data_IF_186243010311
#
_entry.id   IF_186243010311
#
_cell.length_a   1.000
_cell.length_b   1.000
_cell.length_c   1.000
_cell.angle_alpha   90.00
_cell.angle_beta   90.00
_cell.angle_gamma   90.00
#
_symmetry.space_group_name_H-M   'P 1'
#
loop_
_entity.id
_entity.type
_entity.pdbx_description
1 polymer ?
#
# COMPACT_ATOMS: atom_id res chain seq x y z
N UNK A 1 -19.62 17.39 -21.93
CA UNK A 1 -18.47 17.40 -21.36
C UNK A 1 -18.46 15.67 -20.66
N UNK A 2 -16.59 15.73 -21.20
CA UNK A 2 -16.76 14.12 -21.13
C UNK A 2 -16.56 13.40 -19.71
N UNK A 3 -16.78 11.92 -19.53
CA UNK A 3 -16.41 11.72 -18.44
C UNK A 3 -14.86 10.81 -17.94
N UNK A 4 -13.87 11.14 -17.94
CA UNK A 4 -13.06 10.41 -17.19
C UNK A 4 -12.72 9.06 -16.47
N UNK A 5 -12.54 7.79 -16.57
CA UNK A 5 -12.68 6.70 -15.89
C UNK A 5 -11.21 6.50 -15.26
N UNK A 6 -10.47 6.58 -14.10
CA UNK A 6 -9.11 5.26 -13.97
C UNK A 6 -9.89 4.29 -13.19
N UNK A 7 -8.43 3.37 -13.38
CA UNK A 7 -8.69 2.41 -12.86
C UNK A 7 -7.14 2.12 -11.94
N UNK A 8 -7.74 1.34 -10.59
CA UNK A 8 -6.14 0.86 -9.56
C UNK A 8 -6.30 -0.31 -9.48
N UNK A 9 -5.38 -0.98 -9.48
CA UNK A 9 -4.79 -1.91 -8.23
C UNK A 9 -4.46 -2.34 -7.21
N UNK A 10 -5.43 -2.59 -6.40
CA UNK A 10 -4.47 -3.16 -4.98
C UNK A 10 -4.30 -4.43 -4.53
N UNK A 11 -3.50 -4.91 -3.93
CA UNK A 11 -3.16 -6.14 -3.72
C UNK A 11 -2.15 -6.48 -2.51
N UNK A 12 -2.28 -7.47 -2.31
CA UNK A 12 -0.89 -8.09 -1.44
C UNK A 12 -0.39 -9.48 -1.35
N UNK A 13 0.85 -9.77 -1.08
CA UNK A 13 1.82 -10.91 -1.27
C UNK A 13 2.28 -11.21 0.44
N UNK A 14 1.89 -12.07 0.72
CA UNK A 14 1.96 -12.96 2.36
C UNK A 14 3.36 -14.40 2.05
N UNK A 15 4.17 -14.61 2.37
CA UNK A 15 5.01 -15.22 2.50
C UNK A 15 5.05 -16.01 4.14
N UNK A 16 5.18 -17.05 4.03
CA UNK A 16 5.31 -17.89 5.52
C UNK A 16 6.61 -17.57 5.57
N UNK A 17 7.43 -17.49 6.82
CA UNK A 17 8.78 -17.80 6.48
C UNK A 17 8.92 -19.32 7.07
N UNK A 18 10.29 -19.75 6.89
CA UNK A 18 11.28 -20.65 7.43
C UNK A 18 10.87 -20.91 8.54
N UNK A 19 11.38 -20.18 9.47
CA UNK A 19 12.08 -19.71 10.76
C UNK A 19 11.23 -18.45 11.02
N UNK A 20 10.42 -18.14 12.13
CA UNK A 20 9.96 -16.92 12.69
C UNK A 20 11.32 -16.06 12.91
N UNK A 21 11.04 -14.55 12.84
CA UNK A 21 12.17 -13.30 13.47
C UNK A 21 12.25 -13.71 15.02
N UNK A 22 13.09 -12.69 15.49
CA UNK A 22 13.13 -13.19 17.23
C UNK A 22 11.87 -12.58 17.71
N UNK A 23 11.06 -11.52 17.05
CA UNK A 23 9.84 -10.86 17.67
C UNK A 23 8.73 -11.87 17.01
N UNK A 24 9.02 -13.30 16.92
CA UNK A 24 7.81 -13.97 16.91
C UNK A 24 7.29 -13.86 15.61
N UNK A 25 7.44 -13.21 14.32
CA UNK A 25 6.89 -12.78 13.33
C UNK A 25 6.77 -14.13 12.08
N UNK A 26 5.95 -14.60 11.60
CA UNK A 26 5.40 -15.56 11.27
C UNK A 26 5.50 -15.87 9.47
N UNK A 27 5.10 -14.44 9.03
CA UNK A 27 4.93 -13.70 7.83
C UNK A 27 5.65 -12.97 7.37
N UNK A 28 6.60 -12.46 5.54
CA UNK A 28 6.58 -11.78 5.17
C UNK A 28 5.52 -11.46 4.72
N UNK A 29 5.62 -9.86 4.78
CA UNK A 29 4.26 -9.62 3.67
C UNK A 29 4.76 -7.90 2.82
N UNK A 30 3.94 -8.04 1.80
CA UNK A 30 3.99 -7.02 1.03
C UNK A 30 2.61 -6.25 0.72
N UNK A 31 2.39 -5.33 0.67
CA UNK A 31 0.78 -4.20 -0.08
C UNK A 31 1.12 -3.31 -1.12
N UNK A 32 0.38 -3.22 -1.62
CA UNK A 32 0.56 -1.96 -2.91
C UNK A 32 -0.82 -1.87 -3.01
N UNK A 33 -0.27 -0.13 -4.08
CA UNK A 33 -1.21 0.51 -4.80
C UNK A 33 -0.56 0.22 -6.39
N UNK A 34 -1.07 0.48 -7.67
CA UNK A 34 -0.65 0.40 -8.50
C UNK A 34 -1.61 0.61 -9.41
N UNK A 35 -1.23 1.08 -11.03
CA UNK A 35 -2.12 1.16 -12.12
C UNK A 35 -1.91 -0.48 -13.12
N UNK A 36 -3.41 -0.83 -13.69
CA UNK A 36 -3.24 -2.11 -14.71
C UNK A 36 -1.91 -1.74 -15.72
N UNK A 37 -2.05 -3.10 -15.56
CA UNK A 37 -0.64 -3.22 -16.93
C UNK A 37 0.98 -2.89 -17.04
N UNK A 38 1.19 -2.38 -15.66
CA UNK A 38 2.48 -0.98 -14.91
C UNK A 38 1.81 0.40 -15.58
N UNK A 39 0.92 0.87 -16.44
CA UNK A 39 0.45 1.94 -16.19
C UNK A 39 1.03 3.21 -14.89
N UNK A 40 1.28 4.26 -15.56
CA UNK A 40 2.05 5.03 -14.42
C UNK A 40 0.86 5.83 -13.70
N UNK A 41 0.58 5.63 -12.76
CA UNK A 41 -0.14 6.26 -12.16
C UNK A 41 -0.13 7.51 -10.99
N UNK A 42 1.42 7.91 -11.21
CA UNK A 42 1.44 9.00 -10.42
C UNK A 42 1.16 10.20 -11.58
N UNK A 43 1.02 10.37 -12.55
CA UNK A 43 0.30 11.26 -12.99
C UNK A 43 -0.86 12.01 -12.53
N UNK A 44 -1.69 10.84 -11.66
CA UNK A 44 -3.09 11.76 -10.89
C UNK A 44 -2.79 11.35 -9.77
N UNK A 45 -1.84 10.39 -8.94
CA UNK A 45 -1.58 9.92 -8.19
C UNK A 45 -0.26 11.37 -7.28
N UNK A 46 -1.37 11.64 -5.88
CA UNK A 46 -0.21 12.57 -5.21
C UNK A 46 0.78 11.63 -4.31
N UNK A 47 0.03 10.75 -3.36
CA UNK A 47 0.39 10.15 -2.61
C UNK A 47 -0.80 9.32 -1.72
N UNK A 48 -0.08 7.91 -1.85
CA UNK A 48 -0.85 6.95 -0.72
C UNK A 48 -0.38 6.63 0.43
N UNK A 49 -1.76 6.29 1.28
CA UNK A 49 -1.41 6.13 3.07
C UNK A 49 -1.96 4.98 2.81
N UNK A 50 -1.12 3.99 3.99
CA UNK A 50 -1.25 3.01 4.59
C UNK A 50 -1.41 3.21 5.83
N UNK A 51 -2.83 2.33 6.38
CA UNK A 51 -2.56 2.34 7.32
C UNK A 51 -2.59 1.03 8.29
N UNK A 52 -1.24 0.86 8.52
CA UNK A 52 -1.01 -0.30 9.36
C UNK A 52 -1.64 -0.60 10.85
N UNK A 53 -1.99 -1.76 11.46
CA UNK A 53 -2.23 -2.07 12.82
C UNK A 53 -1.22 -1.26 13.88
N UNK A 54 -1.83 -0.61 14.93
CA UNK A 54 -1.31 0.18 15.58
C UNK A 54 -0.03 -0.44 16.21
N UNK A 55 0.05 -1.72 16.16
CA UNK A 55 1.27 -2.46 17.06
C UNK A 55 2.43 -2.56 15.69
N UNK A 56 2.47 -1.71 14.78
CA UNK A 56 3.69 -1.87 14.26
C UNK A 56 4.49 -0.16 14.77
N UNK A 57 5.51 -0.43 14.37
CA UNK A 57 6.24 1.26 14.49
C UNK A 57 5.41 1.94 13.80
N UNK A 58 5.14 3.32 13.79
CA UNK A 58 4.58 4.26 12.59
C UNK A 58 3.82 3.83 11.89
N UNK A 59 2.45 3.36 12.58
CA UNK A 59 1.59 2.86 11.94
C UNK A 59 1.41 3.50 10.05
N UNK A 60 0.85 4.90 10.52
CA UNK A 60 0.92 5.33 9.28
C UNK A 60 1.75 5.81 8.15
N UNK A 61 1.80 5.07 7.30
CA UNK A 61 2.96 4.63 6.44
C UNK A 61 2.58 5.92 4.84
N UNK A 62 3.49 6.74 4.38
CA UNK A 62 3.35 7.79 3.43
C UNK A 62 4.38 7.26 2.23
N UNK A 63 3.40 6.91 1.17
CA UNK A 63 4.35 7.10 -0.24
C UNK A 63 3.99 8.29 -0.84
N UNK A 64 4.97 9.02 -1.31
CA UNK A 64 4.60 9.91 -2.81
C UNK A 64 4.93 9.61 -3.75
N UNK A 65 5.85 8.31 -3.64
CA UNK A 65 6.27 8.54 -5.21
C UNK A 65 6.41 6.46 -5.38
N UNK A 66 6.29 6.56 -6.76
CA UNK A 66 6.62 4.97 -7.03
C UNK A 66 7.29 4.06 -6.61
N UNK A 67 7.54 3.05 -6.56
CA UNK A 67 6.25 2.35 -5.89
C UNK A 67 5.93 2.17 -4.59
N UNK A 68 4.04 2.71 -4.84
CA UNK A 68 3.56 2.73 -3.54
C UNK A 68 3.29 1.46 -2.72
N UNK A 69 4.30 1.16 -2.19
CA UNK A 69 4.04 -0.15 -1.21
C UNK A 69 4.46 -0.24 -0.12
N UNK A 70 4.24 -0.93 1.13
CA UNK A 70 4.92 -1.21 2.06
C UNK A 70 5.30 -2.69 2.46
N UNK A 71 6.27 -3.14 2.67
CA UNK A 71 7.01 -4.35 3.09
C UNK A 71 7.59 -4.49 4.72
N UNK A 72 6.68 -5.76 4.88
CA UNK A 72 6.61 -5.70 6.44
C UNK A 72 7.22 -7.52 6.78
N UNK A 73 6.92 -7.56 8.28
CA UNK A 73 6.62 -8.32 8.63
C UNK A 73 5.86 -8.55 9.83
N UNK A 74 4.66 -9.50 9.82
CA UNK A 74 4.01 -9.87 10.81
C UNK A 74 3.32 -11.32 11.32
N UNK A 75 2.84 -11.86 12.22
CA UNK A 75 2.31 -12.48 13.09
C UNK A 75 0.55 -13.11 12.43
N UNK A 76 -0.27 -12.15 12.13
CA UNK A 76 -1.61 -11.72 11.80
C UNK A 76 -1.55 -11.26 10.87
N UNK A 77 -2.82 -11.46 9.66
CA UNK A 77 -3.75 -10.60 9.16
C UNK A 77 -4.78 -9.42 9.77
N UNK A 78 -4.70 -8.35 9.30
CA UNK A 78 -5.72 -7.25 9.81
C UNK A 78 -6.51 -6.29 8.98
N UNK A 79 -7.48 -5.46 8.92
CA UNK A 79 -7.87 -4.73 8.12
C UNK A 79 -6.73 -3.08 7.74
N UNK A 80 -6.24 -3.51 6.62
CA UNK A 80 -5.85 -2.14 5.95
C UNK A 80 -6.66 -0.94 5.50
N UNK A 81 -6.53 0.15 5.81
CA UNK A 81 -7.04 1.23 5.03
C UNK A 81 -6.12 1.53 4.61
N UNK A 82 -6.15 2.32 3.14
CA UNK A 82 -5.29 2.61 2.19
C UNK A 82 -6.29 3.91 1.54
N UNK A 83 -5.59 4.84 1.76
CA UNK A 83 -6.20 6.80 1.17
C UNK A 83 -5.16 6.81 -0.04
N UNK A 84 -5.48 7.17 -1.07
CA UNK A 84 -5.37 7.38 -2.44
C UNK A 84 -5.82 8.80 -2.88
N UNK A 85 -4.74 10.05 -2.58
CA UNK A 85 -4.66 11.09 -2.71
C UNK A 85 -4.55 11.28 -4.34
N UNK A 86 -5.37 12.10 -4.91
CA UNK A 86 -4.85 12.73 -6.18
C UNK A 86 -4.69 14.03 -6.18
N UNK A 87 -3.99 14.14 -7.41
CA UNK A 87 -2.67 15.71 -7.86
C UNK A 87 -4.24 16.38 -8.43
N UNK A 88 -4.80 16.97 -7.31
CA UNK A 88 -6.10 18.03 -7.59
C UNK A 88 -5.72 19.31 -7.63
N UNK A 89 -6.00 20.07 -8.84
CA UNK A 89 -5.89 21.55 -7.71
C UNK A 89 -7.59 22.02 -7.33
N UNK A 90 -7.59 21.95 -6.56
CA UNK A 90 -8.77 22.41 -6.19
C UNK A 90 -8.66 24.05 -6.24
N UNK A 91 -9.79 24.37 -7.09
CA UNK A 91 -10.04 25.76 -7.43
C UNK A 91 -11.40 26.28 -6.92
#
# INVERSE_FOLDING_TARGET
VGAVQVKLELGHRAQVRKKPTVEGFTHDWMVFVRGPEHSNIQHFVEKVVFHLHESFPKPKRVCKDPPYKVEESGYAGFILPIEVYFKSKVH
#
